data_IF_281742173976
#
_entry.id   IF_281742173976
#
_cell.length_a   1.000
_cell.length_b   1.000
_cell.length_c   1.000
_cell.angle_alpha   90.00
_cell.angle_beta   90.00
_cell.angle_gamma   90.00
#
_symmetry.space_group_name_H-M   'P 1'
#
loop_
_entity.id
_entity.type
_entity.pdbx_description
1 polymer ?
#
# COMPACT_ATOMS: atom_id res chain seq x y z
N UNK A 1 57.96 -2.62 -9.37
CA UNK A 1 57.78 -2.41 -8.56
C UNK A 1 56.18 -1.23 -8.83
N UNK A 2 56.47 0.00 -10.16
CA UNK A 2 55.32 0.55 -10.17
C UNK A 2 54.46 -0.07 -10.69
N UNK A 3 54.34 -1.38 -11.49
CA UNK A 3 53.31 -2.27 -12.38
C UNK A 3 52.38 -2.75 -11.65
N UNK A 4 52.68 -3.15 -10.20
CA UNK A 4 51.71 -4.25 -8.91
C UNK A 4 50.97 -3.14 -8.59
N UNK A 5 51.26 -2.13 -8.22
CA UNK A 5 50.47 -1.28 -7.55
C UNK A 5 49.08 -0.26 -8.62
N UNK A 6 49.73 -0.32 -9.83
CA UNK A 6 48.30 -0.24 -10.91
C UNK A 6 47.43 -0.90 -10.87
N UNK A 7 47.55 -2.49 -10.86
CA UNK A 7 46.81 -3.77 -10.78
C UNK A 7 45.92 -3.46 -9.42
N UNK A 8 46.55 -3.60 -8.31
CA UNK A 8 45.60 -3.21 -6.94
C UNK A 8 44.65 -2.08 -6.95
N UNK A 9 45.36 -1.14 -7.95
CA UNK A 9 44.16 0.37 -7.75
C UNK A 9 42.94 -0.08 -8.77
N UNK A 10 43.18 -0.85 -9.54
CA UNK A 10 42.16 -1.09 -10.50
C UNK A 10 41.09 -2.16 -10.01
N UNK A 11 41.54 -3.23 -8.87
CA UNK A 11 40.78 -3.64 -8.09
C UNK A 11 39.77 -3.10 -7.12
N UNK A 12 40.57 -2.44 -6.52
CA UNK A 12 39.53 -1.53 -5.71
C UNK A 12 38.34 -0.49 -6.24
N UNK A 13 38.58 0.12 -7.00
CA UNK A 13 37.13 0.39 -8.06
C UNK A 13 35.83 -0.66 -8.37
N UNK A 14 36.07 -2.24 -8.39
CA UNK A 14 34.95 -2.80 -8.47
C UNK A 14 34.36 -3.24 -7.73
N UNK A 15 34.82 -2.79 -6.38
CA UNK A 15 33.95 -3.29 -5.37
C UNK A 15 32.63 -2.05 -4.32
N UNK A 16 32.75 -0.79 -5.48
CA UNK A 16 31.19 0.22 -4.42
C UNK A 16 30.07 -0.58 -5.63
N UNK A 17 30.10 -1.87 -5.80
CA UNK A 17 28.54 -2.02 -5.98
C UNK A 17 27.86 -2.12 -4.59
N UNK A 18 27.42 -0.38 -4.77
CA UNK A 18 25.97 -0.25 -4.10
C UNK A 18 24.91 -1.19 -4.28
N UNK A 19 24.39 -2.38 -2.91
CA UNK A 19 23.30 -3.10 -3.72
C UNK A 19 22.33 -1.99 -4.25
N UNK A 20 22.19 -1.82 -5.24
CA UNK A 20 20.82 -1.26 -5.96
C UNK A 20 19.78 -1.75 -5.24
N UNK A 21 18.82 -1.16 -4.32
CA UNK A 21 17.98 -1.71 -3.90
C UNK A 21 16.69 -1.74 -5.20
N UNK A 22 16.48 -2.97 -5.45
CA UNK A 22 15.54 -3.13 -6.79
C UNK A 22 14.12 -2.91 -5.86
N UNK A 23 14.24 -1.63 -6.75
CA UNK A 23 12.81 -0.87 -6.46
C UNK A 23 11.66 -1.76 -7.08
N UNK A 24 10.86 -2.57 -6.22
CA UNK A 24 9.33 -3.36 -6.88
C UNK A 24 8.49 -2.46 -7.72
N UNK A 25 8.21 -2.81 -8.56
CA UNK A 25 6.81 -1.99 -9.16
C UNK A 25 5.84 -2.00 -8.58
N UNK A 26 4.67 -0.91 -8.48
CA UNK A 26 3.44 -1.03 -7.50
C UNK A 26 2.41 -2.75 -7.66
N UNK A 27 2.54 -2.49 -8.67
CA UNK A 27 1.54 -3.81 -9.15
C UNK A 27 2.02 -5.09 -8.18
N UNK A 28 3.25 -5.13 -8.29
CA UNK A 28 4.23 -6.58 -7.62
C UNK A 28 3.78 -6.17 -5.48
N UNK A 29 4.21 -5.11 -5.42
CA UNK A 29 3.68 -4.25 -3.87
C UNK A 29 2.31 -4.96 -3.53
N UNK A 30 1.54 -4.15 -4.44
CA UNK A 30 -0.05 -5.22 -4.63
C UNK A 30 -0.61 -6.29 -5.06
N UNK A 31 0.46 -7.15 -4.98
CA UNK A 31 0.22 -8.83 -5.18
C UNK A 31 -0.75 -9.30 -6.64
N UNK A 32 -0.99 -8.06 -7.43
CA UNK A 32 -1.28 -7.73 -8.60
C UNK A 32 -0.74 -8.60 -9.79
N UNK A 33 -1.32 -9.23 -10.73
CA UNK A 33 -1.08 -10.37 -11.05
C UNK A 33 -1.61 -9.77 -13.16
N UNK A 34 -0.41 -9.98 -14.05
CA UNK A 34 -0.95 -9.33 -15.38
C UNK A 34 -0.46 -7.83 -15.63
N UNK A 35 -0.69 -7.46 -16.63
CA UNK A 35 -0.35 -5.81 -16.91
C UNK A 35 -1.27 -4.96 -16.98
N UNK A 36 -1.56 -4.74 -15.70
CA UNK A 36 -2.77 -3.91 -14.91
C UNK A 36 -2.15 -2.30 -15.40
N UNK A 37 -3.70 -2.39 -15.91
CA UNK A 37 -3.52 -0.63 -16.34
C UNK A 37 -4.54 0.17 -15.35
N UNK A 38 -5.50 -0.30 -15.03
CA UNK A 38 -6.64 0.01 -13.75
C UNK A 38 -7.05 -0.81 -12.84
N UNK A 39 -6.90 -0.37 -11.43
CA UNK A 39 -7.61 -1.58 -10.86
C UNK A 39 -8.89 -0.07 -9.96
N UNK A 40 -10.03 -0.92 -10.18
CA UNK A 40 -10.98 0.13 -8.92
C UNK A 40 -11.02 -1.21 -7.74
N UNK A 41 -10.96 -0.69 -6.73
CA UNK A 41 -11.23 -1.14 -5.24
C UNK A 41 -13.00 -0.35 -4.90
N UNK A 42 -13.92 -1.07 -4.56
CA UNK A 42 -15.06 -0.55 -3.82
C UNK A 42 -15.10 -1.66 -2.65
N UNK A 43 -14.97 -0.96 -1.51
CA UNK A 43 -15.17 -1.51 -0.25
C UNK A 43 -16.66 -0.65 0.55
N UNK A 44 -17.34 -1.69 0.69
CA UNK A 44 -18.26 -1.64 1.26
C UNK A 44 -18.79 -2.03 2.67
N UNK A 45 -18.08 -1.34 3.75
CA UNK A 45 -18.45 -1.19 5.53
C UNK A 45 -19.74 -1.87 5.47
N UNK A 46 -20.09 -2.86 5.79
CA UNK A 46 -21.70 -3.50 6.16
C UNK A 46 -21.95 -3.10 7.86
N UNK A 47 -21.23 -2.46 8.52
CA UNK A 47 -21.73 -1.93 10.05
C UNK A 47 -21.67 -0.72 10.28
N UNK A 48 -21.57 0.00 9.37
CA UNK A 48 -21.45 1.40 9.10
C UNK A 48 -21.99 1.98 7.79
N UNK A 49 -22.34 1.60 6.55
CA UNK A 49 -23.23 2.20 6.15
C UNK A 49 -22.37 2.65 5.07
N UNK A 50 -21.12 2.53 4.74
CA UNK A 50 -19.89 3.24 4.41
C UNK A 50 -19.77 2.77 3.10
N UNK A 51 -19.34 3.17 1.80
CA UNK A 51 -18.77 2.58 1.01
C UNK A 51 -17.70 3.75 0.30
N UNK A 52 -16.68 3.04 0.37
CA UNK A 52 -15.45 3.88 -0.44
C UNK A 52 -15.31 3.19 -1.53
N UNK A 53 -15.03 3.90 -2.93
CA UNK A 53 -14.14 3.49 -3.95
C UNK A 53 -13.05 4.03 -4.60
N UNK A 54 -11.72 3.23 -4.76
CA UNK A 54 -10.51 3.95 -5.01
C UNK A 54 -10.02 3.09 -6.39
N UNK A 55 -9.91 4.12 -7.08
CA UNK A 55 -9.55 3.97 -8.48
C UNK A 55 -7.79 4.28 -8.91
N UNK A 56 -7.17 2.97 -8.69
CA UNK A 56 -5.93 2.91 -9.09
C UNK A 56 -5.46 3.02 -10.54
N UNK A 57 -4.38 4.20 -10.72
CA UNK A 57 -3.80 4.05 -12.55
C UNK A 57 -2.04 3.77 -12.37
N UNK A 58 -1.93 2.74 -13.20
CA UNK A 58 -0.65 1.95 -13.60
C UNK A 58 -0.19 3.04 -14.36
N UNK A 59 1.78 2.95 -15.08
CA UNK A 59 1.78 2.92 -16.23
C UNK A 59 2.30 1.62 -16.92
N UNK A 60 2.78 1.49 -18.40
CA UNK A 60 3.19 0.08 -18.63
C UNK A 60 4.31 -0.39 -17.95
N UNK A 61 5.08 -0.11 -16.91
CA UNK A 61 6.06 -0.69 -16.11
C UNK A 61 5.36 -0.98 -15.13
N UNK A 62 4.09 -0.89 -14.69
CA UNK A 62 3.22 -1.35 -13.29
C UNK A 62 3.63 -0.46 -11.84
N UNK A 63 3.49 0.75 -12.18
CA UNK A 63 4.26 2.33 -11.27
C UNK A 63 2.72 2.65 -10.83
N UNK A 64 2.59 3.03 -10.31
CA UNK A 64 1.36 3.85 -10.13
C UNK A 64 1.59 5.11 -10.41
N UNK A 65 0.46 5.73 -11.04
CA UNK A 65 0.73 7.02 -11.26
C UNK A 65 -0.22 8.29 -10.67
N UNK A 66 -1.51 7.49 -10.07
CA UNK A 66 -2.29 8.11 -9.41
C UNK A 66 -3.50 7.51 -8.64
N UNK A 67 -4.26 8.11 -7.69
CA UNK A 67 -5.14 7.02 -7.27
C UNK A 67 -6.28 7.92 -6.81
N UNK A 68 -7.58 7.87 -7.10
CA UNK A 68 -8.85 8.56 -6.89
C UNK A 68 -9.40 7.78 -5.92
N UNK A 69 -9.86 8.21 -4.94
CA UNK A 69 -10.90 8.01 -3.86
C UNK A 69 -11.73 8.81 -3.90
N UNK A 70 -13.49 8.23 -3.17
CA UNK A 70 -14.30 8.07 -3.25
C UNK A 70 -14.91 7.54 -2.05
N UNK A 71 -15.46 8.24 -1.47
CA UNK A 71 -16.44 8.37 0.21
C UNK A 71 -17.65 8.43 -0.16
N UNK A 72 -18.80 7.23 0.25
CA UNK A 72 -20.03 7.34 0.13
C UNK A 72 -20.35 7.18 1.84
N UNK A 73 -20.88 8.25 2.31
CA UNK A 73 -21.21 7.77 4.22
C UNK A 73 -22.79 8.24 3.74
N UNK A 74 -23.74 7.17 3.95
CA UNK A 74 -25.11 7.02 4.10
C UNK A 74 -25.81 7.50 5.99
N UNK A 75 -26.09 8.29 6.02
CA UNK A 75 -26.44 7.96 7.45
C UNK A 75 -28.29 7.91 7.64
N UNK A 76 -28.47 7.03 8.23
CA UNK A 76 -29.96 6.07 7.93
C UNK A 76 -31.02 7.38 8.50
N UNK A 77 -30.39 8.21 9.60
CA UNK A 77 -31.48 8.80 10.58
C UNK A 77 -31.87 10.25 9.88
N UNK A 78 -30.81 10.54 8.85
CA UNK A 78 -30.43 11.80 8.24
C UNK A 78 -31.26 12.31 7.13
N UNK A 79 -31.10 10.39 6.24
CA UNK A 79 -32.04 10.91 4.85
C UNK A 79 -30.10 11.51 4.35
N UNK A 80 -29.37 11.94 5.02
CA UNK A 80 -28.31 12.54 4.24
C UNK A 80 -27.09 11.73 3.57
N UNK A 81 -26.32 11.80 2.07
CA UNK A 81 -25.39 11.44 1.73
C UNK A 81 -24.32 12.37 1.28
N UNK A 82 -23.64 12.31 2.33
CA UNK A 82 -21.97 12.85 1.98
C UNK A 82 -20.79 12.17 1.15
N UNK A 83 -21.13 12.87 0.05
CA UNK A 83 -19.50 12.40 -1.16
C UNK A 83 -18.39 13.17 -0.83
N UNK A 84 -17.18 12.29 -0.43
CA UNK A 84 -15.91 13.07 -0.65
C UNK A 84 -14.71 12.95 -1.42
N UNK A 85 -14.45 13.34 -2.27
CA UNK A 85 -13.49 12.90 -3.37
C UNK A 85 -11.78 13.41 -3.01
N UNK A 86 -11.03 12.69 -3.41
CA UNK A 86 -9.74 13.04 -3.40
C UNK A 86 -8.42 12.38 -4.38
N UNK A 87 -7.22 12.67 -4.84
CA UNK A 87 -6.65 11.95 -5.51
C UNK A 87 -5.14 12.38 -5.23
N UNK A 88 -4.73 11.60 -5.53
CA UNK A 88 -3.09 11.16 -5.31
C UNK A 88 -2.11 11.23 -6.47
N UNK A 89 -1.41 11.98 -6.58
CA UNK A 89 -0.14 11.70 -7.66
C UNK A 89 1.04 11.09 -7.66
N UNK A 90 1.35 10.74 -7.77
CA UNK A 90 2.84 9.83 -7.67
C UNK A 90 4.13 10.52 -8.43
N UNK A 91 4.77 11.02 -8.03
CA UNK A 91 5.82 10.99 -8.92
C UNK A 91 6.67 9.99 -9.53
N UNK A 92 6.97 9.71 -10.57
CA UNK A 92 8.39 8.82 -10.35
C UNK A 92 9.76 8.13 -9.61
N UNK A 93 9.78 7.10 -9.21
CA UNK A 93 11.05 6.70 -8.34
C UNK A 93 12.35 7.76 -9.05
N UNK A 94 13.23 8.46 -8.43
CA UNK A 94 14.25 8.95 -8.39
C UNK A 94 15.30 7.71 -7.65
N UNK A 95 15.72 7.13 -8.53
CA UNK A 95 16.15 5.97 -7.48
C UNK A 95 15.90 5.39 -6.70
N UNK A 96 15.88 5.10 -5.30
CA UNK A 96 14.75 4.35 -4.48
C UNK A 96 13.72 5.40 -3.78
N UNK A 97 13.80 6.13 -4.17
CA UNK A 97 12.87 7.28 -3.24
C UNK A 97 12.11 7.74 -4.25
N UNK A 98 10.76 8.08 -4.19
CA UNK A 98 9.52 9.07 -4.91
C UNK A 98 8.86 9.63 -3.74
N UNK A 99 7.84 11.21 -4.40
CA UNK A 99 7.20 11.93 -3.41
C UNK A 99 6.17 11.80 -3.62
N UNK A 100 5.02 11.76 -2.72
CA UNK A 100 3.60 11.59 -3.40
C UNK A 100 3.02 13.41 -2.84
N UNK A 101 1.89 13.66 -3.76
CA UNK A 101 1.41 14.71 -3.92
C UNK A 101 -0.17 14.57 -3.21
N UNK A 102 -0.76 15.15 -2.34
CA UNK A 102 -2.46 14.83 -1.95
C UNK A 102 -2.81 15.81 -2.29
N UNK A 103 -3.68 15.99 -3.64
CA UNK A 103 -4.33 17.05 -3.79
C UNK A 103 -5.68 16.34 -2.85
N UNK A 104 -6.40 17.63 -2.21
CA UNK A 104 -7.39 17.65 -1.11
C UNK A 104 -8.55 18.24 -2.06
N UNK A 105 -9.44 18.15 -1.73
CA UNK A 105 -11.12 19.16 -2.49
C UNK A 105 -10.65 20.49 -1.74
N UNK A 106 -11.18 21.62 -2.53
CA UNK A 106 -10.72 22.59 -3.10
C UNK A 106 -10.40 23.50 -1.70
N UNK A 107 -8.73 24.24 -1.84
CA UNK A 107 -8.58 25.22 -0.49
C UNK A 107 -7.46 24.13 0.83
N UNK A 108 -7.53 22.46 1.02
CA UNK A 108 -6.61 22.27 1.40
C UNK A 108 -5.46 21.95 1.35
N UNK A 109 -4.37 22.57 1.88
CA UNK A 109 -2.83 21.93 1.85
C UNK A 109 -2.58 20.81 1.19
N UNK A 110 -1.55 20.88 0.26
CA UNK A 110 -1.45 19.45 -0.21
C UNK A 110 -0.36 18.56 1.00
N UNK A 111 -0.88 17.25 0.94
CA UNK A 111 0.00 16.76 2.09
C UNK A 111 1.13 16.10 1.17
N UNK A 112 2.36 16.33 1.76
CA UNK A 112 3.22 15.87 1.13
C UNK A 112 3.80 14.80 1.73
N UNK A 113 3.93 13.45 1.43
CA UNK A 113 4.48 11.89 1.43
C UNK A 113 5.48 11.43 0.71
N UNK A 114 6.50 10.80 1.13
CA UNK A 114 7.39 10.46 0.81
C UNK A 114 7.67 8.88 0.59
N UNK A 115 7.72 8.33 -0.22
CA UNK A 115 8.34 6.60 -0.29
C UNK A 115 9.55 6.24 -0.51
N UNK A 116 10.46 5.30 0.40
CA UNK A 116 11.81 5.20 0.43
C UNK A 116 12.17 3.81 0.03
N UNK A 117 12.40 2.40 -1.19
CA UNK A 117 13.36 1.33 -0.62
C UNK A 117 14.60 1.47 -0.02
N UNK A 118 14.44 0.31 1.17
CA UNK A 118 15.84 0.35 1.38
C UNK A 118 16.38 -1.39 1.20
N UNK A 119 17.46 -1.14 1.79
CA UNK A 119 18.42 -2.76 1.16
C UNK A 119 17.93 -3.98 1.61
N UNK A 120 17.04 -3.82 2.82
CA UNK A 120 16.23 -4.83 2.96
C UNK A 120 14.93 -5.13 2.35
N UNK A 121 14.94 -5.03 1.12
CA UNK A 121 13.47 -4.90 0.31
C UNK A 121 12.03 -4.55 0.82
N UNK A 122 12.26 -3.44 1.57
CA UNK A 122 11.37 -2.81 2.63
C UNK A 122 10.81 -1.34 2.01
N UNK A 123 9.61 -0.90 1.98
CA UNK A 123 8.71 0.03 1.58
C UNK A 123 8.67 1.26 2.69
N UNK A 124 9.38 2.03 2.80
CA UNK A 124 9.36 3.25 3.38
C UNK A 124 8.45 4.13 3.62
N UNK A 125 6.79 4.45 4.29
CA UNK A 125 6.32 5.66 3.88
C UNK A 125 6.31 6.42 5.20
N UNK A 126 6.99 7.85 4.82
CA UNK A 126 6.91 9.27 5.58
C UNK A 126 5.81 9.91 5.22
N UNK A 127 5.02 10.36 6.41
CA UNK A 127 3.42 11.27 5.87
C UNK A 127 4.04 12.37 7.09
N UNK A 128 3.61 13.32 6.85
CA UNK A 128 3.53 14.40 7.30
C UNK A 128 2.46 15.40 7.36
N UNK A 129 1.38 16.02 8.36
CA UNK A 129 0.16 16.72 7.55
C UNK A 129 -0.60 17.39 9.13
N UNK A 130 -0.13 18.72 9.41
CA UNK A 130 0.04 19.71 10.61
C UNK A 130 0.26 18.57 11.57
N UNK A 131 0.00 18.23 13.02
CA UNK A 131 0.01 17.37 13.91
C UNK A 131 -0.07 16.15 13.34
N UNK A 132 -0.22 15.23 12.38
CA UNK A 132 0.19 14.44 12.04
C UNK A 132 1.16 13.95 11.74
N UNK A 133 2.12 12.62 12.12
CA UNK A 133 3.21 12.66 11.23
C UNK A 133 2.87 10.71 11.73
N UNK A 134 3.61 10.27 10.69
CA UNK A 134 3.36 8.91 10.79
C UNK A 134 4.84 8.50 9.55
N UNK A 135 5.22 7.11 10.40
CA UNK A 135 6.13 6.55 9.92
C UNK A 135 5.41 4.88 9.59
N UNK A 136 5.71 4.19 7.97
CA UNK A 136 5.25 3.20 8.14
C UNK A 136 6.53 2.04 6.95
N UNK A 137 6.38 1.02 7.84
CA UNK A 137 7.58 -0.05 7.07
C UNK A 137 6.75 -1.15 6.46
N UNK A 138 6.79 -0.90 5.19
CA UNK A 138 6.23 -2.32 4.73
C UNK A 138 7.06 -3.36 4.38
N UNK A 139 7.37 -4.51 5.05
CA UNK A 139 7.89 -5.76 4.54
C UNK A 139 7.38 -6.36 4.04
N UNK A 140 8.34 -7.18 2.72
CA UNK A 140 7.67 -8.40 1.66
C UNK A 140 8.60 -9.54 1.77
N UNK A 141 8.07 -10.94 1.31
CA UNK A 141 9.20 -12.12 1.59
C UNK A 141 9.61 -12.04 0.12
N UNK A 142 10.21 -12.93 -0.45
CA UNK A 142 11.35 -13.29 -1.69
C UNK A 142 9.82 -13.11 -2.42
N UNK A 143 8.60 -13.10 -2.72
CA UNK A 143 7.51 -13.82 -4.08
C UNK A 143 6.85 -12.36 -3.81
N UNK A 144 7.52 -11.32 -3.25
CA UNK A 144 6.71 -10.09 -3.21
C UNK A 144 5.46 -9.76 -2.64
N UNK A 145 4.82 -10.46 -1.84
CA UNK A 145 4.08 -10.54 -0.95
C UNK A 145 4.52 -9.71 0.64
N UNK A 146 3.23 -8.76 0.69
CA UNK A 146 3.42 -8.06 1.83
C UNK A 146 2.97 -9.01 3.42
N UNK A 147 4.37 -8.99 4.02
CA UNK A 147 4.34 -9.84 5.34
C UNK A 147 3.79 -8.84 6.24
N UNK A 148 4.46 -7.28 6.10
CA UNK A 148 3.57 -6.66 7.57
C UNK A 148 3.70 -5.30 7.09
N UNK A 149 3.15 -4.51 7.84
CA UNK A 149 3.08 -3.13 8.30
C UNK A 149 3.40 -2.77 9.42
N UNK A 150 4.43 -1.95 10.05
CA UNK A 150 4.89 -1.66 11.11
C UNK A 150 4.42 0.33 11.14
N UNK A 151 3.50 0.51 11.76
CA UNK A 151 3.23 1.97 11.69
C UNK A 151 3.20 2.30 13.14
N UNK A 152 4.25 3.62 13.00
CA UNK A 152 4.59 4.44 14.49
C UNK A 152 4.61 6.14 14.02
N UNK A 153 3.86 6.76 15.08
CA UNK A 153 3.53 8.12 14.77
C UNK A 153 2.86 8.87 15.63
N UNK A 154 2.35 9.82 15.63
CA UNK A 154 1.65 10.79 16.27
C UNK A 154 0.71 11.46 15.94
N UNK A 155 -0.52 11.27 16.32
CA UNK A 155 -1.65 12.25 16.24
C UNK A 155 -2.01 13.11 17.75
N UNK A 156 -2.11 14.60 17.22
CA UNK A 156 -2.20 15.37 18.22
C UNK A 156 -1.60 15.16 19.77
N UNK A 157 -0.56 14.63 19.52
CA UNK A 157 0.54 14.58 20.67
C UNK A 157 0.40 13.10 21.19
N UNK A 158 -0.61 12.30 20.83
CA UNK A 158 -1.27 10.71 20.70
C UNK A 158 -0.75 9.90 20.52
N UNK A 159 0.51 9.19 20.60
CA UNK A 159 1.28 8.51 19.99
C UNK A 159 0.77 7.18 19.56
N UNK A 160 1.06 6.66 18.57
CA UNK A 160 0.48 5.15 18.20
C UNK A 160 1.96 4.36 17.79
N UNK A 161 1.57 2.96 17.73
CA UNK A 161 2.89 1.91 17.42
C UNK A 161 1.79 0.68 16.70
N UNK A 162 1.60 0.32 15.96
CA UNK A 162 0.43 -0.47 15.33
C UNK A 162 1.23 -1.37 14.14
N UNK A 163 1.18 -2.27 14.34
CA UNK A 163 1.50 -4.05 13.40
C UNK A 163 0.66 -4.55 12.78
N UNK A 164 0.58 -4.57 11.44
CA UNK A 164 -0.32 -5.55 10.64
C UNK A 164 0.41 -6.73 10.05
N UNK A 165 0.12 -7.87 10.11
CA UNK A 165 0.86 -9.34 10.02
C UNK A 165 -0.19 -9.80 8.91
N UNK A 166 0.34 -10.24 8.05
CA UNK A 166 -0.52 -10.49 6.54
C UNK A 166 0.36 -12.47 6.17
N UNK A 167 -0.97 -12.74 6.35
CA UNK A 167 -0.82 -14.22 5.71
C UNK A 167 -2.05 -14.72 4.57
N UNK A 168 -1.06 -15.45 4.16
CA UNK A 168 -1.73 -15.88 2.73
C UNK A 168 -2.10 -17.36 2.98
N UNK A 169 -3.44 -17.90 1.78
CA UNK A 169 -3.14 -19.29 1.62
C UNK A 169 -2.54 -19.89 0.44
N UNK A 170 -1.86 -20.88 0.56
CA UNK A 170 -1.02 -21.76 -0.81
C UNK A 170 -1.60 -21.20 -2.01
N UNK A 171 -2.73 -20.55 -2.46
CA UNK A 171 -3.27 -20.20 -3.82
C UNK A 171 -2.60 -18.80 -3.65
N UNK A 172 -1.45 -18.29 -3.08
CA UNK A 172 -1.07 -16.98 -2.62
C UNK A 172 -2.45 -15.93 -2.32
N UNK A 173 -3.41 -16.31 -2.14
CA UNK A 173 -4.48 -15.51 -1.41
C UNK A 173 -4.44 -15.15 -0.16
N UNK A 174 -4.71 -13.56 0.49
CA UNK A 174 -4.90 -13.27 1.42
C UNK A 174 -5.78 -14.19 2.16
N UNK A 175 -5.43 -14.72 3.40
CA UNK A 175 -5.86 -15.35 4.44
C UNK A 175 -6.70 -15.10 5.97
N UNK A 176 -5.96 -14.00 6.26
CA UNK A 176 -5.94 -13.25 7.14
C UNK A 176 -5.00 -12.02 7.38
N UNK A 177 -5.55 -11.35 8.31
CA UNK A 177 -4.52 -9.91 8.82
C UNK A 177 -4.68 -9.97 10.35
N UNK A 178 -3.50 -10.21 11.02
CA UNK A 178 -3.29 -9.43 12.38
C UNK A 178 -3.29 -8.16 12.69
N UNK A 179 -3.87 -7.12 13.31
CA UNK A 179 -3.67 -6.10 13.73
C UNK A 179 -3.68 -5.64 15.14
N UNK A 180 -2.13 -5.73 15.69
CA UNK A 180 -2.05 -5.16 16.96
C UNK A 180 -1.38 -3.90 17.51
N UNK A 181 -1.74 -3.50 18.04
CA UNK A 181 -1.67 -1.85 18.98
C UNK A 181 -0.63 -2.50 19.81
N UNK A 182 0.53 -1.64 19.47
CA UNK A 182 2.04 -2.51 20.68
C UNK A 182 1.26 -1.14 21.92
N UNK A 183 0.71 -0.56 22.35
CA UNK A 183 0.77 0.61 22.94
C UNK A 183 -0.04 0.14 23.72
N UNK A 184 -1.55 -0.30 23.19
CA UNK A 184 -2.60 -0.76 24.17
C UNK A 184 -2.92 -2.49 24.25
N UNK A 185 -1.30 -3.03 23.60
CA UNK A 185 -1.91 -4.50 23.49
C UNK A 185 -3.24 -4.86 23.06
N UNK A 186 -4.03 -4.29 22.63
CA UNK A 186 -5.06 -5.09 21.64
C UNK A 186 -4.70 -5.37 20.47
N UNK A 187 -5.12 -6.31 20.10
CA UNK A 187 -4.87 -7.46 19.34
C UNK A 187 -6.40 -7.65 18.40
N UNK A 188 -6.73 -7.59 16.89
CA UNK A 188 -7.97 -7.74 16.15
C UNK A 188 -7.17 -8.78 15.23
N UNK A 189 -8.13 -9.60 15.22
CA UNK A 189 -7.83 -10.52 14.21
C UNK A 189 -9.06 -10.30 12.80
N UNK A 190 -8.56 -10.31 11.91
CA UNK A 190 -9.43 -10.51 10.63
C UNK A 190 -9.33 -12.01 9.28
N UNK A 191 -9.99 -12.40 8.92
CA UNK A 191 -10.09 -13.57 8.00
C UNK A 191 -10.80 -12.80 6.69
N UNK A 192 -10.61 -13.29 6.02
CA UNK A 192 -10.64 -12.81 4.12
C UNK A 192 -11.24 -14.26 3.50
N UNK A 193 -12.35 -14.44 2.87
CA UNK A 193 -12.67 -14.88 1.87
C UNK A 193 -12.45 -14.55 0.50
N UNK A 194 -11.97 -15.36 -0.51
CA UNK A 194 -11.87 -14.46 -1.87
C UNK A 194 -13.16 -15.13 -2.71
N UNK A 195 -14.16 -14.78 -2.86
CA UNK A 195 -15.07 -15.38 -4.39
C UNK A 195 -15.03 -15.82 -5.77
N UNK A 196 -14.18 -14.88 -6.16
CA UNK A 196 -14.02 -14.78 -7.44
C UNK A 196 -12.84 -14.30 -7.91
N UNK A 197 -12.05 -14.62 -9.07
CA UNK A 197 -10.83 -14.69 -9.37
C UNK A 197 -11.33 -13.96 -10.57
N UNK A 198 -10.78 -12.93 -11.31
CA UNK A 198 -10.67 -13.23 -12.94
C UNK A 198 -9.99 -13.44 -14.22
N UNK A 199 -9.83 -12.93 -14.68
CA UNK A 199 -9.40 -13.54 -15.93
C UNK A 199 -7.42 -13.78 -15.92
N UNK A 200 -7.18 -13.06 -15.08
CA UNK A 200 -5.28 -12.81 -14.84
C UNK A 200 -5.37 -13.76 -13.51
N UNK A 201 -6.23 -14.44 -12.84
CA UNK A 201 -6.50 -15.05 -11.43
C UNK A 201 -6.18 -14.01 -10.13
N UNK A 202 -6.51 -12.57 -10.52
CA UNK A 202 -6.81 -11.30 -9.28
C UNK A 202 -7.75 -11.45 -8.51
N UNK A 203 -7.90 -11.51 -7.47
CA UNK A 203 -9.68 -11.05 -6.80
C UNK A 203 -10.45 -10.51 -7.14
N UNK A 204 -11.79 -11.26 -7.62
CA UNK A 204 -12.71 -10.23 -8.10
C UNK A 204 -14.18 -9.47 -6.95
N UNK A 205 -13.79 -10.35 -6.15
CA UNK A 205 -14.39 -10.37 -4.88
C UNK A 205 -14.37 -10.94 -3.47
N UNK A 206 -14.10 -10.50 -2.83
CA UNK A 206 -13.31 -10.55 -1.14
C UNK A 206 -14.22 -10.09 0.03
N UNK A 207 -14.91 -11.15 0.72
CA UNK A 207 -15.25 -10.80 2.28
C UNK A 207 -14.02 -10.87 3.03
N UNK A 208 -14.64 -9.79 4.40
CA UNK A 208 -13.58 -9.53 5.66
C UNK A 208 -14.93 -10.00 6.12
N UNK A 209 -14.09 -10.35 7.61
CA UNK A 209 -14.84 -11.11 8.81
C UNK A 209 -13.87 -11.17 9.97
N UNK A 210 -14.52 -10.07 10.59
CA UNK A 210 -13.95 -10.32 11.94
C UNK A 210 -15.02 -11.16 13.14
N UNK A 211 -14.51 -11.92 14.49
CA UNK A 211 -15.03 -13.00 14.92
C UNK A 211 -16.59 -13.72 14.09
N UNK A 212 -16.25 -14.14 13.06
CA UNK A 212 -17.07 -14.88 12.10
C UNK A 212 -17.95 -14.11 11.77
N UNK A 213 -18.31 -13.02 12.34
CA UNK A 213 -19.34 -12.13 11.67
C UNK A 213 -18.55 -11.21 10.05
N UNK A 214 -18.91 -11.12 9.16
CA UNK A 214 -18.82 -10.37 7.32
C UNK A 214 -18.92 -8.91 8.02
N UNK A 215 -17.81 -8.32 8.45
CA UNK A 215 -18.00 -6.59 8.63
C UNK A 215 -17.43 -5.88 7.35
N UNK A 216 -17.17 -6.15 6.29
CA UNK A 216 -17.13 -5.79 5.04
C UNK A 216 -17.16 -6.48 3.58
N UNK A 217 -17.50 -6.04 2.24
CA UNK A 217 -17.10 -6.85 1.38
C UNK A 217 -16.55 -5.88 0.32
N UNK A 218 -15.26 -6.33 -0.51
CA UNK A 218 -14.50 -5.69 -1.83
C UNK A 218 -14.90 -6.40 -3.10
N UNK A 219 -15.70 -5.59 -3.95
CA UNK A 219 -15.48 -5.75 -5.31
C UNK A 219 -14.15 -4.89 -6.20
N UNK A 220 -13.47 -6.13 -6.69
CA UNK A 220 -12.72 -5.71 -7.65
C UNK A 220 -13.00 -5.27 -8.97
N UNK A 221 -12.52 -4.31 -9.91
CA UNK A 221 -12.35 -4.03 -11.73
C UNK A 221 -11.12 -3.67 -11.75
N UNK A 222 -10.76 -4.74 -13.30
CA UNK A 222 -9.40 -5.10 -13.88
C UNK A 222 -9.24 -3.95 -15.02
N UNK A 223 -8.59 -3.25 -15.59
CA UNK A 223 -8.43 -3.15 -16.96
C UNK A 223 -6.70 -3.28 -17.25
N UNK A 224 -6.54 -3.66 -18.43
CA UNK A 224 -5.12 -4.52 -18.81
C UNK A 224 -4.70 -3.51 -20.06
N UNK A 225 -3.57 -3.52 -19.86
CA UNK A 225 -2.91 -3.27 -21.19
C UNK A 225 -2.76 -4.76 -21.98
N UNK A 226 -2.92 -4.01 -23.84
CA UNK A 226 -3.24 -5.09 -24.45
C UNK A 226 -2.00 -5.78 -24.56
#
# INVERSE_FOLDING_TARGET
MKKLVLLLLLISVASCKTEDSKVQNDLQVEGLQGKVKTYTKITTDLQKFETQKSVYHFNTDGFITSVEGYLVVQEPEVGNVDLSVSKIDYEPYKGNKRELKVKGIEGVSPIISTEEWNSNNQLITYQKNGDFISNKIHSFNDKGQLLSIESNGTVSDIAFNIVESYYYNDDNTIQKVIREDRDSEQKREQTYKVWGKDKEGNPAVLEKSVKDLVVSRVLYEYEYYE
#
